data_IF_411005949672
#
_entry.id   IF_411005949672
#
_cell.length_a   1.000
_cell.length_b   1.000
_cell.length_c   1.000
_cell.angle_alpha   90.00
_cell.angle_beta   90.00
_cell.angle_gamma   90.00
#
_symmetry.space_group_name_H-M   'P 1'
#
loop_
_entity.id
_entity.type
_entity.pdbx_description
1 polymer ?
2 non-polymer ?
#
# COMPACT_ATOMS: atom_id res chain seq x y z
N UNK A 2 13.31 -10.37 7.00
CA UNK A 2 13.65 -9.01 7.49
C UNK A 2 13.86 -8.06 6.32
N UNK A 3 13.30 -6.86 6.43
CA UNK A 3 13.40 -5.84 5.40
C UNK A 3 12.93 -6.35 4.04
N UNK A 4 11.86 -7.15 4.07
CA UNK A 4 11.28 -7.71 2.86
C UNK A 4 10.05 -6.90 2.47
N UNK A 5 9.48 -6.23 3.46
CA UNK A 5 8.31 -5.42 3.25
C UNK A 5 8.14 -4.35 4.31
N UNK A 6 8.05 -3.11 3.88
CA UNK A 6 7.89 -1.96 4.80
C UNK A 6 7.58 -0.71 3.98
N UNK A 7 6.43 -0.12 4.23
CA UNK A 7 6.01 1.11 3.54
C UNK A 7 5.38 2.07 4.52
N UNK A 8 5.73 3.35 4.41
CA UNK A 8 5.17 4.38 5.27
C UNK A 8 4.16 5.20 4.48
N UNK A 9 2.89 4.87 4.64
CA UNK A 9 1.83 5.56 3.93
C UNK A 9 1.01 6.45 4.87
N UNK A 10 0.59 7.60 4.36
CA UNK A 10 -0.19 8.55 5.14
C UNK A 10 -1.68 8.34 4.90
N UNK A 11 -2.37 7.89 5.94
CA UNK A 11 -3.80 7.64 5.85
C UNK A 11 -4.57 8.90 6.19
N UNK A 12 -5.38 9.38 5.25
CA UNK A 12 -6.17 10.58 5.47
C UNK A 12 -7.39 10.58 4.56
N UNK A 13 -8.42 11.31 4.96
CA UNK A 13 -9.65 11.40 4.20
C UNK A 13 -9.85 12.81 3.67
N UNK A 14 -10.65 12.94 2.62
CA UNK A 14 -10.94 14.25 2.05
C UNK A 14 -12.44 14.55 2.24
N UNK A 15 -12.79 15.21 3.36
CA UNK A 15 -14.18 15.53 3.69
C UNK A 15 -14.79 16.60 2.79
N UNK A 16 -13.97 17.24 1.98
CA UNK A 16 -14.44 18.28 1.09
C UNK A 16 -15.18 17.68 -0.12
N UNK A 17 -14.73 16.52 -0.58
CA UNK A 17 -15.35 15.85 -1.72
C UNK A 17 -15.84 14.46 -1.37
N UNK A 18 -15.42 13.97 -0.21
CA UNK A 18 -15.81 12.64 0.22
C UNK A 18 -15.10 11.56 -0.54
N UNK A 19 -13.78 11.48 -0.39
CA UNK A 19 -12.99 10.48 -1.08
C UNK A 19 -11.70 10.18 -0.33
N UNK A 20 -11.16 8.98 -0.56
CA UNK A 20 -9.92 8.55 0.09
C UNK A 20 -8.73 9.21 -0.58
N UNK A 21 -7.63 9.29 0.14
CA UNK A 21 -6.40 9.85 -0.38
C UNK A 21 -5.20 9.32 0.39
N UNK A 22 -4.72 8.16 -0.02
CA UNK A 22 -3.58 7.54 0.63
C UNK A 22 -2.30 8.14 0.07
N UNK A 23 -1.58 8.88 0.90
CA UNK A 23 -0.35 9.53 0.46
C UNK A 23 0.87 8.73 0.90
N UNK A 24 1.43 7.98 -0.03
CA UNK A 24 2.62 7.18 0.26
C UNK A 24 3.85 8.06 0.22
N UNK A 25 4.44 8.29 1.38
CA UNK A 25 5.63 9.12 1.48
C UNK A 25 6.86 8.37 0.99
N UNK A 26 7.30 7.39 1.77
CA UNK A 26 8.46 6.59 1.42
C UNK A 26 8.36 5.20 2.03
N UNK A 27 9.18 4.29 1.54
CA UNK A 27 9.19 2.92 2.02
C UNK A 27 10.62 2.49 2.34
N UNK A 28 10.75 1.41 3.10
CA UNK A 28 12.06 0.91 3.48
C UNK A 28 12.07 -0.61 3.42
N UNK A 29 11.91 -1.17 2.23
CA UNK A 29 11.88 -2.63 2.11
C UNK A 29 12.67 -3.14 0.90
N UNK A 30 13.12 -2.26 0.04
CA UNK A 30 13.87 -2.71 -1.13
C UNK A 30 15.34 -2.83 -0.79
N UNK A 31 15.65 -3.83 0.03
CA UNK A 31 17.01 -4.10 0.44
C UNK A 31 17.87 -4.48 -0.75
N UNK A 32 19.18 -4.30 -0.61
CA UNK A 32 20.13 -4.61 -1.67
C UNK A 32 20.16 -6.12 -1.95
N UNK A 33 19.38 -6.55 -2.92
CA UNK A 33 19.35 -7.96 -3.28
C UNK A 33 20.25 -8.24 -4.48
N UNK A 34 20.54 -7.20 -5.26
CA UNK A 34 21.40 -7.34 -6.42
C UNK A 34 22.86 -7.45 -5.97
N UNK A 35 23.57 -8.41 -6.53
CA UNK A 35 24.97 -8.64 -6.18
C UNK A 35 25.85 -7.44 -6.53
N UNK A 36 26.21 -6.68 -5.50
CA UNK A 36 27.05 -5.51 -5.69
C UNK A 36 26.29 -4.37 -6.33
N UNK A 37 24.97 -4.46 -6.32
CA UNK A 37 24.16 -3.41 -6.92
C UNK A 37 22.99 -3.02 -6.04
N UNK A 38 21.91 -2.58 -6.66
CA UNK A 38 20.73 -2.17 -5.93
C UNK A 38 19.47 -2.72 -6.61
N UNK A 39 18.35 -2.64 -5.89
CA UNK A 39 17.08 -3.14 -6.41
C UNK A 39 16.30 -2.03 -7.11
N UNK A 40 15.29 -2.41 -7.89
CA UNK A 40 14.47 -1.45 -8.62
C UNK A 40 13.05 -1.46 -8.10
N UNK A 41 12.73 -0.56 -7.16
CA UNK A 41 11.40 -0.49 -6.54
C UNK A 41 10.30 0.02 -7.47
N UNK A 42 9.15 -0.64 -7.40
CA UNK A 42 7.97 -0.29 -8.17
C UNK A 42 6.75 -0.94 -7.54
N UNK A 43 5.75 -0.15 -7.16
CA UNK A 43 4.57 -0.71 -6.51
C UNK A 43 3.27 -0.20 -7.15
N UNK A 44 2.18 -0.88 -6.83
CA UNK A 44 0.86 -0.51 -7.32
C UNK A 44 -0.17 -0.79 -6.22
N UNK A 45 -1.37 -0.25 -6.35
CA UNK A 45 -2.39 -0.44 -5.34
C UNK A 45 -3.70 -0.96 -5.94
N UNK A 46 -4.34 -1.88 -5.23
CA UNK A 46 -5.60 -2.47 -5.67
C UNK A 46 -6.56 -2.52 -4.50
N UNK A 47 -7.83 -2.22 -4.73
CA UNK A 47 -8.81 -2.28 -3.66
C UNK A 47 -9.86 -3.33 -3.99
N UNK A 48 -10.09 -4.21 -3.01
CA UNK A 48 -11.04 -5.30 -3.17
C UNK A 48 -12.35 -4.99 -2.46
N UNK A 49 -13.31 -4.47 -3.20
CA UNK A 49 -14.62 -4.17 -2.65
C UNK A 49 -15.40 -5.48 -2.52
N UNK A 50 -15.65 -5.88 -1.27
CA UNK A 50 -16.38 -7.12 -0.99
C UNK A 50 -15.59 -8.32 -1.53
N UNK A 51 -14.27 -8.22 -1.46
CA UNK A 51 -13.41 -9.30 -1.91
C UNK A 51 -13.24 -9.33 -3.42
N UNK A 52 -13.73 -8.30 -4.10
CA UNK A 52 -13.63 -8.24 -5.55
C UNK A 52 -12.87 -6.99 -5.99
N UNK A 53 -11.87 -7.16 -6.83
CA UNK A 53 -11.08 -6.04 -7.33
C UNK A 53 -11.97 -5.05 -8.07
N UNK A 54 -12.09 -3.86 -7.52
CA UNK A 54 -12.93 -2.82 -8.11
C UNK A 54 -12.08 -1.83 -8.90
N UNK A 55 -11.34 -0.99 -8.18
CA UNK A 55 -10.50 0.01 -8.81
C UNK A 55 -9.05 -0.41 -8.78
N UNK A 56 -8.31 -0.09 -9.84
CA UNK A 56 -6.90 -0.44 -9.94
C UNK A 56 -6.07 0.80 -10.26
N UNK A 57 -5.03 1.04 -9.46
CA UNK A 57 -4.16 2.19 -9.65
C UNK A 57 -2.70 1.79 -9.42
N UNK A 58 -1.78 2.62 -9.86
CA UNK A 58 -0.37 2.35 -9.69
C UNK A 58 0.40 3.65 -9.41
N UNK A 59 1.63 3.50 -8.92
CA UNK A 59 2.45 4.66 -8.60
C UNK A 59 3.74 4.64 -9.42
N UNK A 60 4.56 5.67 -9.25
CA UNK A 60 5.82 5.78 -9.95
C UNK A 60 6.97 5.91 -8.96
N UNK A 61 7.94 5.02 -9.03
CA UNK A 61 9.07 5.06 -8.13
C UNK A 61 10.38 5.02 -8.91
N UNK A 62 11.40 5.69 -8.40
CA UNK A 62 12.71 5.72 -9.04
C UNK A 62 13.46 4.44 -8.74
N UNK A 63 13.88 3.75 -9.79
CA UNK A 63 14.60 2.49 -9.66
C UNK A 63 16.01 2.70 -9.09
N UNK A 64 16.67 1.59 -8.73
CA UNK A 64 18.03 1.60 -8.17
C UNK A 64 18.07 2.36 -6.86
N UNK A 65 17.30 1.90 -5.88
CA UNK A 65 17.23 2.53 -4.57
C UNK A 65 16.90 1.51 -3.49
N UNK A 66 17.02 1.92 -2.24
CA UNK A 66 16.70 1.06 -1.11
C UNK A 66 15.42 1.55 -0.44
N UNK A 67 15.17 2.85 -0.57
CA UNK A 67 13.99 3.47 0.02
C UNK A 67 13.08 4.02 -1.07
N UNK A 68 12.03 3.29 -1.43
CA UNK A 68 11.07 3.72 -2.44
C UNK A 68 10.34 5.00 -2.00
N UNK A 69 10.89 6.14 -2.41
CA UNK A 69 10.32 7.43 -2.07
C UNK A 69 9.91 8.17 -3.33
N UNK A 70 8.77 8.86 -3.26
CA UNK A 70 8.28 9.64 -4.39
C UNK A 70 7.14 10.56 -3.93
N UNK A 71 6.35 10.07 -2.98
CA UNK A 71 5.23 10.82 -2.41
C UNK A 71 4.09 10.95 -3.43
N UNK A 72 3.23 9.94 -3.47
CA UNK A 72 2.09 9.94 -4.38
C UNK A 72 0.80 9.73 -3.60
N UNK A 73 -0.30 10.26 -4.11
CA UNK A 73 -1.58 10.14 -3.44
C UNK A 73 -2.54 9.25 -4.23
N UNK A 74 -3.15 8.28 -3.54
CA UNK A 74 -4.11 7.38 -4.16
C UNK A 74 -5.52 7.76 -3.72
N UNK A 75 -6.31 8.30 -4.65
CA UNK A 75 -7.66 8.73 -4.34
C UNK A 75 -8.71 7.69 -4.74
N UNK A 76 -9.75 7.60 -3.92
CA UNK A 76 -10.86 6.68 -4.15
C UNK A 76 -12.14 7.29 -3.58
N UNK A 77 -13.03 7.74 -4.46
CA UNK A 77 -14.26 8.39 -4.05
C UNK A 77 -15.32 7.41 -3.57
N UNK A 78 -15.71 7.55 -2.31
CA UNK A 78 -16.73 6.74 -1.66
C UNK A 78 -17.14 7.42 -0.35
N UNK A 79 -18.37 7.17 0.14
CA UNK A 79 -18.88 7.77 1.38
C UNK A 79 -17.99 7.47 2.58
N UNK A 80 -17.99 8.38 3.56
CA UNK A 80 -17.18 8.23 4.77
C UNK A 80 -17.62 7.02 5.59
N UNK A 81 -18.80 6.51 5.29
CA UNK A 81 -19.32 5.35 6.01
C UNK A 81 -18.88 4.05 5.33
N UNK A 82 -18.38 4.17 4.12
CA UNK A 82 -17.94 3.01 3.35
C UNK A 82 -16.44 2.82 3.44
N UNK A 83 -15.74 3.86 3.86
CA UNK A 83 -14.28 3.82 3.98
C UNK A 83 -13.83 2.84 5.06
N UNK A 84 -14.72 2.52 5.98
CA UNK A 84 -14.39 1.60 7.06
C UNK A 84 -14.75 0.16 6.70
N UNK A 85 -15.28 -0.07 5.50
CA UNK A 85 -15.66 -1.41 5.10
C UNK A 85 -15.00 -1.82 3.78
N UNK A 86 -13.89 -1.15 3.44
CA UNK A 86 -13.18 -1.46 2.22
C UNK A 86 -11.90 -2.26 2.53
N UNK A 87 -11.17 -2.63 1.50
CA UNK A 87 -9.93 -3.38 1.66
C UNK A 87 -8.96 -3.04 0.55
N UNK A 88 -7.90 -2.32 0.89
CA UNK A 88 -6.90 -1.91 -0.07
C UNK A 88 -5.61 -2.71 0.13
N UNK A 89 -5.07 -3.25 -0.95
CA UNK A 89 -3.85 -4.03 -0.86
C UNK A 89 -2.72 -3.40 -1.69
N UNK A 90 -1.59 -3.19 -1.03
CA UNK A 90 -0.43 -2.61 -1.69
C UNK A 90 0.40 -3.72 -2.33
N UNK A 91 0.59 -3.63 -3.64
CA UNK A 91 1.33 -4.63 -4.37
C UNK A 91 2.73 -4.13 -4.76
N UNK A 92 3.74 -4.61 -4.05
CA UNK A 92 5.12 -4.21 -4.31
C UNK A 92 5.79 -5.17 -5.30
N UNK A 93 6.58 -4.61 -6.20
CA UNK A 93 7.30 -5.39 -7.19
C UNK A 93 8.72 -4.86 -7.33
N UNK A 94 9.53 -5.54 -8.14
CA UNK A 94 10.91 -5.14 -8.37
C UNK A 94 11.30 -5.41 -9.83
N UNK A 95 12.13 -4.55 -10.38
CA UNK A 95 12.57 -4.72 -11.76
C UNK A 95 14.05 -5.09 -11.80
N UNK A 96 14.34 -6.32 -11.42
CA UNK A 96 15.70 -6.86 -11.37
C UNK A 96 16.52 -6.46 -12.59
N UNK A 97 17.50 -5.58 -12.37
CA UNK A 97 18.40 -5.10 -13.42
C UNK A 97 17.63 -4.54 -14.62
N UNK A 98 16.54 -3.82 -14.33
CA UNK A 98 15.71 -3.22 -15.38
C UNK A 98 15.05 -4.32 -16.23
N UNK A 99 14.71 -5.42 -15.59
CA UNK A 99 14.09 -6.52 -16.28
C UNK A 99 12.72 -6.87 -15.71
N UNK A 100 12.67 -7.89 -14.89
CA UNK A 100 11.42 -8.33 -14.28
C UNK A 100 11.68 -9.21 -13.07
N UNK A 101 11.01 -8.90 -11.96
CA UNK A 101 11.16 -9.66 -10.73
C UNK A 101 9.88 -9.55 -9.91
N UNK A 102 9.76 -10.42 -8.90
CA UNK A 102 8.58 -10.44 -8.03
C UNK A 102 8.94 -11.03 -6.67
N UNK A 103 7.92 -11.46 -5.92
CA UNK A 103 8.10 -12.06 -4.59
C UNK A 103 8.54 -11.00 -3.57
N UNK A 104 7.93 -9.83 -3.63
CA UNK A 104 8.26 -8.75 -2.71
C UNK A 104 7.13 -8.58 -1.68
N UNK A 105 7.30 -7.64 -0.76
CA UNK A 105 6.32 -7.38 0.28
C UNK A 105 4.95 -6.97 -0.25
N UNK A 106 3.92 -7.30 0.53
CA UNK A 106 2.54 -7.00 0.20
C UNK A 106 1.73 -6.92 1.50
N UNK A 107 0.72 -6.07 1.53
CA UNK A 107 -0.11 -5.93 2.73
C UNK A 107 -1.52 -5.44 2.38
N UNK A 108 -2.48 -5.79 3.22
CA UNK A 108 -3.86 -5.41 3.04
C UNK A 108 -4.31 -4.52 4.20
N UNK A 109 -4.92 -3.39 3.87
CA UNK A 109 -5.39 -2.46 4.87
C UNK A 109 -6.86 -2.13 4.65
N UNK A 110 -7.62 -2.02 5.73
CA UNK A 110 -9.02 -1.70 5.61
C UNK A 110 -9.85 -2.23 6.76
N UNK A 111 -11.05 -2.72 6.41
CA UNK A 111 -12.01 -3.25 7.37
C UNK A 111 -11.41 -4.31 8.30
N UNK A 112 -11.31 -5.54 7.82
CA UNK A 112 -10.78 -6.62 8.64
C UNK A 112 -9.27 -6.78 8.46
N UNK A 113 -8.54 -5.75 8.89
CA UNK A 113 -7.10 -5.76 8.82
C UNK A 113 -6.55 -5.98 10.24
N UNK A 114 -5.25 -5.73 10.44
CA UNK A 114 -4.66 -5.91 11.74
C UNK A 114 -4.84 -4.64 12.58
N UNK A 115 -4.61 -4.76 13.89
CA UNK A 115 -4.77 -3.62 14.79
C UNK A 115 -3.93 -2.41 14.40
N UNK A 116 -2.66 -2.63 14.09
CA UNK A 116 -1.75 -1.55 13.73
C UNK A 116 -2.26 -0.72 12.56
N UNK A 117 -2.86 -1.38 11.58
CA UNK A 117 -3.38 -0.70 10.41
C UNK A 117 -4.80 -0.18 10.64
N UNK A 118 -5.69 -1.05 11.07
CA UNK A 118 -7.09 -0.72 11.29
C UNK A 118 -7.27 0.38 12.33
N UNK A 119 -6.46 0.37 13.38
CA UNK A 119 -6.58 1.38 14.45
C UNK A 119 -6.19 2.77 13.96
N UNK A 120 -5.50 2.84 12.83
CA UNK A 120 -5.10 4.11 12.25
C UNK A 120 -5.98 4.41 11.05
N UNK A 121 -6.43 3.35 10.40
CA UNK A 121 -7.32 3.46 9.24
C UNK A 121 -8.60 4.15 9.67
N UNK A 122 -9.38 3.46 10.51
CA UNK A 122 -10.63 4.00 11.02
C UNK A 122 -10.36 4.99 12.15
N UNK A 123 -9.33 5.81 11.93
CA UNK A 123 -8.91 6.80 12.92
C UNK A 123 -8.54 8.12 12.23
N UNK A 124 -7.65 8.04 11.25
CA UNK A 124 -7.21 9.25 10.57
C UNK A 124 -7.98 9.50 9.27
N UNK A 125 -8.35 8.45 8.55
CA UNK A 125 -9.09 8.64 7.31
C UNK A 125 -10.58 8.36 7.51
N UNK A 126 -10.96 8.15 8.75
CA UNK A 126 -12.36 7.89 9.08
C UNK A 126 -13.16 9.18 9.08
N UNK A 127 -12.45 10.30 9.21
CA UNK A 127 -13.08 11.61 9.26
C UNK A 127 -12.05 12.75 9.07
N UNK A 128 -10.90 12.73 9.78
CA UNK A 128 -9.88 13.79 9.64
C UNK A 128 -9.16 13.74 8.30
N UNK A 129 -8.31 14.74 8.05
CA UNK A 129 -7.56 14.81 6.81
C UNK A 129 -6.08 15.03 7.09
N UNK A 130 -5.63 14.58 8.25
CA UNK A 130 -4.24 14.72 8.63
C UNK A 130 -3.39 13.65 7.96
N UNK A 131 -2.37 14.05 7.18
CA UNK A 131 -1.49 13.11 6.49
C UNK A 131 -0.47 12.45 7.42
N UNK A 132 -0.96 11.57 8.29
CA UNK A 132 -0.10 10.86 9.23
C UNK A 132 0.40 9.55 8.61
N UNK A 133 1.68 9.52 8.27
CA UNK A 133 2.30 8.35 7.68
C UNK A 133 2.62 7.30 8.72
N UNK A 134 2.33 6.05 8.40
CA UNK A 134 2.59 4.95 9.30
C UNK A 134 3.31 3.84 8.54
N UNK A 135 4.20 3.15 9.23
CA UNK A 135 4.94 2.05 8.62
C UNK A 135 4.35 0.73 9.08
N UNK A 136 4.65 -0.33 8.34
CA UNK A 136 4.17 -1.65 8.68
C UNK A 136 4.93 -2.70 7.88
N UNK A 137 5.13 -3.85 8.49
CA UNK A 137 5.83 -4.94 7.83
C UNK A 137 4.95 -5.55 6.76
N UNK A 138 5.50 -5.71 5.57
CA UNK A 138 4.77 -6.30 4.46
C UNK A 138 5.23 -7.75 4.28
N UNK A 139 4.29 -8.64 4.07
CA UNK A 139 4.60 -10.05 3.91
C UNK A 139 4.69 -10.39 2.42
N UNK A 140 5.28 -11.53 2.10
CA UNK A 140 5.42 -11.94 0.70
C UNK A 140 4.05 -12.12 0.03
N UNK A 141 4.04 -12.14 -1.29
CA UNK A 141 2.79 -12.27 -2.06
C UNK A 141 2.13 -13.63 -1.86
N UNK A 142 2.75 -14.50 -1.08
CA UNK A 142 2.18 -15.80 -0.80
C UNK A 142 0.94 -15.64 0.07
N UNK A 143 1.00 -14.69 0.99
CA UNK A 143 -0.10 -14.42 1.90
C UNK A 143 -1.19 -13.61 1.21
N UNK A 144 -0.77 -12.71 0.33
CA UNK A 144 -1.71 -11.85 -0.40
C UNK A 144 -2.57 -12.68 -1.35
N UNK A 145 -2.04 -13.83 -1.77
CA UNK A 145 -2.73 -14.72 -2.69
C UNK A 145 -4.05 -15.20 -2.10
N UNK A 146 -4.10 -15.32 -0.78
CA UNK A 146 -5.30 -15.77 -0.09
C UNK A 146 -6.11 -14.59 0.44
N UNK A 147 -5.59 -13.38 0.25
CA UNK A 147 -6.26 -12.18 0.72
C UNK A 147 -7.06 -11.51 -0.40
N UNK A 148 -6.53 -11.56 -1.61
CA UNK A 148 -7.22 -10.97 -2.75
C UNK A 148 -8.34 -11.88 -3.22
N UNK A 149 -8.30 -13.13 -2.77
CA UNK A 149 -9.31 -14.11 -3.15
C UNK A 149 -10.47 -14.10 -2.16
N UNK A 150 -11.22 -13.00 -2.16
CA UNK A 150 -12.39 -12.83 -1.29
C UNK A 150 -12.01 -12.98 0.20
N UNK A 151 -11.57 -11.91 0.82
CA UNK A 151 -11.20 -11.95 2.23
C UNK A 151 -12.23 -11.23 3.08
N UNK A 152 -13.33 -10.81 2.45
CA UNK A 152 -14.41 -10.12 3.13
C UNK A 152 -15.58 -9.94 2.16
X LIG B 1 9.77 0.81 -14.95
X LIG B 1 10.69 0.13 -15.98
X LIG B 1 10.00 -1.13 -16.53
X LIG B 1 8.70 -0.73 -17.23
X LIG B 1 7.76 -0.04 -16.23
X LIG B 1 8.45 1.20 -15.63
X LIG B 1 10.37 2.01 -14.42
X LIG B 1 10.62 2.16 -12.84
X LIG B 1 11.42 1.06 -12.24
X LIG B 1 9.16 2.24 -12.17
X LIG B 1 11.31 3.59 -12.61
X LIG B 1 10.99 1.02 -17.06
X LIG B 1 12.51 1.42 -17.37
X LIG B 1 13.27 1.53 -16.10
X LIG B 1 13.11 0.28 -18.33
X LIG B 1 12.45 2.82 -18.16
X LIG B 1 10.85 -1.77 -17.49
X LIG B 1 11.31 -3.30 -17.28
X LIG B 1 10.12 -4.15 -17.13
X LIG B 1 12.22 -3.29 -15.96
X LIG B 1 12.20 -3.75 -18.54
X LIG B 1 8.04 -1.89 -17.74
X LIG B 1 7.73 -2.02 -19.31
X LIG B 1 8.98 -1.87 -20.08
X LIG B 1 6.68 -0.84 -19.61
X LIG B 1 7.02 -3.45 -19.57
X LIG B 1 6.56 0.36 -16.88
X LIG B 1 5.13 -0.18 -16.38
X LIG B 1 5.11 -1.66 -16.43
X LIG B 1 4.93 0.36 -14.87
X LIG B 1 4.01 0.46 -17.32
X LIG B 1 7.56 1.82 -14.70
X LIG B 1 7.06 3.34 -14.93
X LIG B 1 6.14 3.79 -13.85
X LIG B 1 6.32 3.29 -16.35
X LIG B 1 8.35 4.28 -15.04
X LIG B 1 9.56 0.19 -14.20
X LIG B 1 11.54 -0.11 -15.53
X LIG B 1 9.78 -1.77 -15.78
X LIG B 1 8.90 -0.09 -17.97
X LIG B 1 7.56 -0.67 -15.47
X LIG B 1 8.67 1.83 -16.39
#
# INVERSE_FOLDING_TARGET
>A
QEKLGDICFSLRYVPTAGKLTVVILEAKNLKKMDVGGLSDPYVKIHLMQNGKRLKKKKTTIKKNTLNPYYNESFSFEVPFEQIQKVQVVVTVLDYDKIGKNDAIGKVFVGYNSTGAELRHWSDMLANPRRPIAQWHTLQVEEEVDAMLAVKK
>B hetero
1 IHP C1 C2 C3 C4 C5 C6 O11 P1 O21 O31 O41 O12 P2 O22 O32 O42 O13 P3 O23 O33 O43 O14 P4 O24 O34 O44 O15 P5 O25 O35 O45 O16 P6 O26 O36 O46 H1 H2 H3 H4 H5 H6
#
